data_IF_179709386435
#
_entry.id   IF_179709386435
#
_cell.length_a   1.000
_cell.length_b   1.000
_cell.length_c   1.000
_cell.angle_alpha   90.00
_cell.angle_beta   90.00
_cell.angle_gamma   90.00
#
_symmetry.space_group_name_H-M   'P 1'
#
loop_
_entity.id
_entity.type
_entity.pdbx_description
1 polymer ?
#
# COMPACT_ATOMS: atom_id res chain seq x y z
N UNK A 1 31.26 -54.94 -17.50
CA UNK A 1 32.49 -53.80 -16.83
C UNK A 1 31.73 -52.49 -17.53
N UNK A 2 30.76 -51.21 -17.43
CA UNK A 2 31.41 -50.43 -18.21
C UNK A 2 31.79 -49.02 -17.72
N UNK A 3 32.58 -48.43 -18.07
CA UNK A 3 33.09 -47.49 -17.72
C UNK A 3 32.88 -46.49 -18.01
N UNK A 4 32.16 -45.52 -17.07
CA UNK A 4 31.07 -44.05 -16.73
C UNK A 4 32.06 -43.01 -17.12
N UNK A 5 31.65 -42.60 -18.45
CA UNK A 5 32.71 -41.13 -19.01
C UNK A 5 32.09 -39.87 -17.80
N UNK A 6 33.28 -39.65 -17.33
CA UNK A 6 32.81 -38.52 -16.24
C UNK A 6 32.93 -36.91 -16.86
N UNK A 7 33.25 -36.95 -17.76
CA UNK A 7 33.50 -35.58 -18.61
C UNK A 7 32.64 -34.96 -18.63
N UNK A 8 31.34 -35.28 -18.45
CA UNK A 8 29.95 -33.78 -18.62
C UNK A 8 29.83 -33.40 -17.74
N UNK A 9 30.20 -34.42 -16.64
CA UNK A 9 29.96 -33.85 -14.63
C UNK A 9 31.04 -32.55 -14.72
N UNK A 10 32.39 -33.29 -15.08
CA UNK A 10 33.48 -32.35 -14.63
C UNK A 10 33.40 -30.90 -15.60
N UNK A 11 32.70 -30.74 -16.94
CA UNK A 11 32.51 -29.56 -17.17
C UNK A 11 31.03 -28.81 -16.79
N UNK A 12 30.17 -29.49 -16.35
CA UNK A 12 29.25 -28.69 -15.21
C UNK A 12 29.72 -27.76 -13.83
N UNK A 13 30.53 -28.67 -13.28
CA UNK A 13 31.53 -27.89 -11.91
C UNK A 13 32.23 -27.02 -12.54
N UNK A 14 32.97 -27.25 -13.54
CA UNK A 14 34.04 -26.11 -14.15
C UNK A 14 33.15 -24.95 -15.08
N UNK A 15 32.15 -24.91 -15.44
CA UNK A 15 31.10 -23.89 -15.29
C UNK A 15 30.13 -23.23 -14.59
N UNK A 16 29.97 -23.68 -13.06
CA UNK A 16 29.62 -23.28 -11.87
C UNK A 16 30.81 -22.44 -11.37
N UNK A 17 31.73 -23.38 -11.08
CA UNK A 17 32.80 -22.16 -10.30
C UNK A 17 33.37 -20.86 -10.58
N UNK A 18 33.35 -21.38 -12.33
CA UNK A 18 33.58 -19.74 -13.13
C UNK A 18 31.90 -18.79 -13.07
N UNK A 19 31.25 -19.26 -12.92
CA UNK A 19 29.81 -18.23 -12.76
C UNK A 19 30.14 -17.92 -11.05
N UNK A 20 30.49 -19.01 -10.48
CA UNK A 20 30.61 -17.75 -8.85
C UNK A 20 31.35 -17.20 -8.49
N UNK A 21 32.82 -17.51 -9.02
CA UNK A 21 33.87 -16.65 -9.01
C UNK A 21 33.45 -15.01 -9.66
N UNK A 22 32.96 -15.06 -10.90
CA UNK A 22 32.60 -13.90 -11.46
C UNK A 22 31.67 -13.30 -11.08
N UNK A 23 30.64 -14.12 -10.33
CA UNK A 23 29.61 -13.34 -9.33
C UNK A 23 30.14 -12.73 -8.02
N UNK A 24 31.22 -13.28 -7.28
CA UNK A 24 32.01 -13.08 -6.27
C UNK A 24 33.03 -11.52 -6.57
N UNK A 25 33.65 -11.96 -7.66
CA UNK A 25 34.40 -10.24 -8.29
C UNK A 25 33.68 -9.67 -8.40
N UNK A 26 32.20 -9.63 -9.09
CA UNK A 26 30.80 -8.37 -9.08
C UNK A 26 30.59 -7.89 -8.06
N UNK A 27 30.80 -8.97 -7.00
CA UNK A 27 30.31 -7.85 -5.62
C UNK A 27 31.11 -7.66 -4.33
N UNK A 28 32.07 -7.53 -5.29
CA UNK A 28 33.39 -6.78 -4.85
C UNK A 28 33.56 -5.26 -5.61
N UNK A 29 33.59 -5.81 -6.67
CA UNK A 29 33.33 -4.15 -7.22
C UNK A 29 32.56 -3.47 -7.47
N UNK A 30 31.41 -3.67 -7.28
CA UNK A 30 29.63 -3.12 -6.66
C UNK A 30 29.75 -3.96 -5.36
N UNK A 31 30.18 -3.17 -4.66
CA UNK A 31 29.39 -3.42 -2.97
C UNK A 31 28.11 -3.02 -3.17
N UNK A 32 26.75 -3.83 -2.62
CA UNK A 32 26.05 -3.76 -2.64
C UNK A 32 25.56 -2.31 -1.78
N UNK A 33 24.91 -1.38 -2.63
CA UNK A 33 24.45 -0.05 -1.85
C UNK A 33 24.06 -0.59 -0.61
N UNK A 34 24.56 0.37 0.07
CA UNK A 34 24.73 1.01 1.65
C UNK A 34 23.17 0.37 2.28
N UNK A 35 22.59 -0.19 2.74
CA UNK A 35 21.01 -0.36 3.16
C UNK A 35 21.07 1.27 3.48
N UNK A 36 19.61 1.72 3.34
CA UNK A 36 19.56 3.12 4.29
C UNK A 36 20.03 3.25 5.95
N UNK A 37 20.48 4.09 6.13
CA UNK A 37 20.51 4.40 7.37
C UNK A 37 19.43 4.07 8.68
N UNK A 38 19.59 2.57 9.26
CA UNK A 38 18.76 2.65 10.62
C UNK A 38 18.54 4.12 11.21
N UNK A 39 17.05 3.82 11.44
CA UNK A 39 16.00 5.24 11.76
C UNK A 39 15.94 4.69 13.26
N UNK A 40 16.44 4.08 13.84
CA UNK A 40 16.12 3.38 14.63
C UNK A 40 16.50 4.21 16.13
N UNK A 41 17.79 4.78 15.82
CA UNK A 41 18.53 5.60 17.15
C UNK A 41 17.73 7.05 16.99
N UNK A 42 17.16 7.73 17.00
CA UNK A 42 16.69 9.21 17.56
C UNK A 42 15.60 8.74 18.47
N UNK A 43 15.80 8.20 19.82
CA UNK A 43 14.97 8.93 21.14
C UNK A 43 14.62 10.16 21.10
N UNK A 44 13.89 10.75 21.38
CA UNK A 44 12.92 12.11 21.83
C UNK A 44 12.68 13.04 20.77
N UNK A 45 11.40 13.12 19.76
CA UNK A 45 11.29 14.42 19.57
C UNK A 45 11.92 14.57 17.47
N UNK A 46 11.11 14.03 16.91
CA UNK A 46 11.08 14.25 15.24
C UNK A 46 10.62 12.96 14.58
N UNK A 47 9.03 13.11 14.64
CA UNK A 47 8.87 12.25 13.14
C UNK A 47 9.66 12.46 12.11
N UNK A 48 10.63 11.75 11.78
CA UNK A 48 11.35 11.66 10.40
C UNK A 48 10.22 11.36 9.42
N UNK A 49 9.10 12.07 9.05
CA UNK A 49 8.57 12.13 7.83
C UNK A 49 9.32 12.96 6.67
N UNK A 50 8.66 12.51 5.48
CA UNK A 50 9.19 12.42 4.13
C UNK A 50 8.50 13.65 3.63
N UNK A 51 9.25 14.68 3.21
CA UNK A 51 8.26 15.93 2.20
C UNK A 51 8.80 15.79 0.91
N UNK A 52 7.63 15.08 0.06
CA UNK A 52 8.38 14.93 -1.56
C UNK A 52 7.47 16.51 -2.16
N UNK A 53 8.46 17.44 -2.69
CA UNK A 53 8.24 18.27 -3.11
C UNK A 53 7.79 18.43 -4.55
N UNK A 54 7.06 19.33 -5.50
CA UNK A 54 7.60 19.42 -7.22
C UNK A 54 8.15 20.42 -7.49
N UNK A 55 8.40 20.45 -8.36
CA UNK A 55 9.16 21.58 -9.21
C UNK A 55 9.21 22.73 -8.91
N UNK A 56 8.03 23.36 -8.54
CA UNK A 56 7.38 24.63 -7.87
C UNK A 56 7.65 25.14 -6.52
N UNK A 57 8.15 23.96 -5.56
CA UNK A 57 8.48 23.86 -4.43
C UNK A 57 7.04 23.70 -3.55
N UNK A 58 6.22 23.33 -3.80
CA UNK A 58 4.40 22.44 -3.43
C UNK A 58 4.85 21.24 -2.79
N UNK A 59 4.60 21.34 -1.40
CA UNK A 59 4.80 19.74 -1.13
C UNK A 59 3.47 19.38 -1.94
N UNK A 60 3.52 17.97 -2.32
CA UNK A 60 2.78 16.82 -3.14
C UNK A 60 2.27 15.86 -2.22
N UNK A 61 3.15 15.13 -1.28
CA UNK A 61 2.98 14.11 -0.76
C UNK A 61 4.01 14.34 0.87
N UNK A 62 3.36 14.15 1.59
CA UNK A 62 4.30 13.63 3.05
C UNK A 62 3.86 12.58 3.65
N UNK A 63 4.64 11.63 3.87
CA UNK A 63 5.02 9.64 4.17
C UNK A 63 6.09 9.57 4.98
N UNK A 64 5.65 8.74 6.15
CA UNK A 64 6.74 8.11 6.78
C UNK A 64 7.36 6.91 6.26
N UNK A 65 6.78 6.72 5.25
CA UNK A 65 7.49 5.35 4.35
C UNK A 65 8.81 6.13 3.85
N UNK A 66 10.17 5.02 3.75
CA UNK A 66 11.05 5.91 2.78
C UNK A 66 10.96 6.07 1.80
N UNK A 67 11.58 7.17 0.99
CA UNK A 67 11.10 8.05 0.00
C UNK A 67 12.67 7.16 -1.26
N UNK A 68 13.04 7.03 -2.08
CA UNK A 68 14.03 6.86 -2.85
C UNK A 68 14.18 7.76 -4.45
N UNK A 69 14.83 7.92 -4.72
CA UNK A 69 15.20 8.41 -6.46
C UNK A 69 14.38 7.19 -7.11
N UNK A 70 13.79 7.79 -8.04
CA UNK A 70 12.72 6.73 -9.00
C UNK A 70 11.68 6.08 -8.34
N UNK A 71 11.22 6.52 -7.25
CA UNK A 71 10.09 6.33 -6.85
C UNK A 71 9.05 7.17 -7.39
N UNK A 72 7.17 7.01 -7.74
CA UNK A 72 6.44 7.26 -8.27
C UNK A 72 5.34 7.91 -7.44
N UNK A 73 4.85 9.12 -7.77
CA UNK A 73 3.34 9.54 -6.93
C UNK A 73 2.51 9.70 -7.64
N UNK A 74 0.96 8.89 -7.64
CA UNK A 74 -0.23 9.33 -8.20
C UNK A 74 -0.86 10.06 -7.56
N UNK A 75 -1.30 11.66 -7.44
CA UNK A 75 -1.62 12.20 -6.79
C UNK A 75 -3.42 11.78 -6.35
N UNK A 76 -4.82 12.47 -5.45
CA UNK A 76 -5.83 12.63 -6.25
C UNK A 76 -6.30 13.21 -7.10
N UNK A 77 -5.85 13.91 -8.10
CA UNK A 77 -5.85 14.06 -8.87
C UNK A 77 -5.65 13.75 -10.95
N UNK A 78 -5.12 12.85 -10.08
CA UNK A 78 -4.12 11.54 -11.48
C UNK A 78 -3.24 12.14 -11.62
N UNK A 79 -2.55 13.44 -11.32
CA UNK A 79 -1.00 13.73 -11.81
C UNK A 79 0.10 13.01 -11.19
N UNK A 80 1.05 12.38 -12.23
CA UNK A 80 1.89 11.08 -11.95
C UNK A 80 2.89 11.60 -11.61
N UNK A 81 3.88 11.58 -10.65
CA UNK A 81 5.28 12.21 -10.10
C UNK A 81 5.95 11.44 -10.22
N UNK A 82 7.53 11.61 -10.67
CA UNK A 82 8.56 11.11 -10.43
C UNK A 82 10.14 11.41 -9.30
N UNK A 83 10.21 11.04 -8.68
CA UNK A 83 11.10 11.39 -7.63
C UNK A 83 12.62 11.24 -8.52
N UNK A 84 13.43 12.68 -8.39
CA UNK A 84 14.52 13.33 -8.86
C UNK A 84 15.21 12.89 -8.34
N UNK A 85 15.12 14.11 -6.96
CA UNK A 85 16.24 13.74 -5.98
C UNK A 85 15.89 13.82 -4.97
N UNK A 86 16.68 13.02 -3.48
CA UNK A 86 16.31 12.52 -2.18
C UNK A 86 17.80 13.06 -1.64
N UNK A 87 17.32 14.20 -0.87
CA UNK A 87 18.22 15.07 0.37
C UNK A 87 17.92 14.84 1.81
N UNK A 88 18.30 14.08 2.66
CA UNK A 88 17.58 13.73 4.21
C UNK A 88 16.02 13.71 3.81
N UNK A 89 15.53 13.69 4.50
CA UNK A 89 13.97 13.46 4.12
C UNK A 89 13.16 14.42 3.02
N UNK A 90 14.02 15.25 2.88
CA UNK A 90 12.95 16.15 1.41
C UNK A 90 13.77 15.21 0.01
N UNK A 91 12.28 15.12 -0.74
CA UNK A 91 12.48 14.79 -2.26
C UNK A 91 12.15 15.37 -2.81
N UNK A 92 13.12 15.75 -4.23
CA UNK A 92 12.12 16.59 -5.65
C UNK A 92 11.78 15.88 -6.12
N UNK A 93 10.50 16.30 -7.13
CA UNK A 93 9.91 14.80 -7.87
C UNK A 93 9.67 16.11 -9.02
N UNK A 94 9.35 15.64 -10.55
CA UNK A 94 8.69 16.10 -11.23
C UNK A 94 7.31 15.96 -12.16
N UNK A 95 6.65 16.04 -12.56
CA UNK A 95 5.65 15.17 -13.33
C UNK A 95 6.24 14.31 -14.54
N UNK A 96 6.32 12.92 -14.49
CA UNK A 96 6.31 12.04 -15.14
C UNK A 96 5.80 11.61 -16.14
N UNK A 97 4.16 11.89 -16.21
CA UNK A 97 3.06 11.68 -17.24
C UNK A 97 2.06 12.51 -16.91
N UNK A 98 1.54 13.43 -17.52
CA UNK A 98 -0.10 14.10 -17.60
C UNK A 98 -0.69 12.61 -17.98
N UNK A 99 -1.22 11.54 -17.67
CA UNK A 99 -2.39 11.45 -18.31
C UNK A 99 -3.48 12.32 -18.68
N UNK A 100 -4.04 12.46 -19.75
CA UNK A 100 -5.00 13.08 -20.11
C UNK A 100 -6.14 12.95 -18.76
N UNK A 101 -6.35 13.58 -17.73
CA UNK A 101 -7.20 14.01 -16.82
C UNK A 101 -8.85 13.60 -17.63
N UNK A 102 -9.01 12.25 -17.53
CA UNK A 102 -10.88 13.05 -17.40
C UNK A 102 -10.96 14.58 -17.24
N UNK A 103 -11.26 15.23 -17.89
CA UNK A 103 -11.88 16.47 -17.84
C UNK A 103 -12.97 16.29 -17.28
N UNK A 104 -12.88 16.96 -15.80
CA UNK A 104 -14.35 16.83 -14.77
C UNK A 104 -15.18 17.73 -16.68
N UNK A 105 -15.24 16.84 -17.29
CA UNK A 105 -17.07 17.68 -18.12
C UNK A 105 -17.63 18.48 -16.86
N UNK A 106 -17.91 19.24 -16.55
CA UNK A 106 -18.85 20.37 -15.67
C UNK A 106 -20.43 19.58 -16.79
N UNK A 107 -20.73 18.43 -16.35
CA UNK A 107 -21.86 18.40 -16.15
C UNK A 107 -22.28 19.04 -14.96
N UNK A 108 -22.87 20.08 -15.31
CA UNK A 108 -23.72 20.65 -14.46
C UNK A 108 -24.52 20.05 -14.01
N UNK A 109 -24.50 19.28 -13.10
CA UNK A 109 -25.94 18.57 -11.88
C UNK A 109 -26.53 19.56 -11.72
N UNK A 110 -27.84 20.29 -11.69
CA UNK A 110 -28.37 20.96 -11.19
C UNK A 110 -28.29 20.55 -9.58
N UNK A 111 -27.99 21.54 -8.85
CA UNK A 111 -27.87 20.95 -6.93
C UNK A 111 -28.89 20.64 -6.85
N UNK A 112 -30.21 20.50 -7.17
CA UNK A 112 -30.91 19.75 -6.72
C UNK A 112 -31.15 18.18 -7.22
N UNK A 113 -30.18 17.64 -8.42
CA UNK A 113 -30.53 16.28 -9.05
C UNK A 113 -29.07 15.64 -8.22
N UNK A 114 -28.10 16.41 -7.53
CA UNK A 114 -27.28 15.32 -6.93
C UNK A 114 -27.41 15.17 -5.51
N UNK A 115 -28.82 15.78 -4.80
CA UNK A 115 -29.37 15.57 -3.68
C UNK A 115 -30.30 14.22 -4.14
N UNK A 116 -30.31 13.96 -5.21
CA UNK A 116 -32.05 13.05 -5.55
C UNK A 116 -30.97 11.74 -5.91
N UNK A 117 -29.74 11.29 -6.47
CA UNK A 117 -28.25 10.45 -6.41
C UNK A 117 -28.48 9.73 -5.62
N UNK A 118 -29.69 8.88 -5.26
CA UNK A 118 -29.38 7.82 -3.47
C UNK A 118 -28.11 6.95 -4.16
N UNK A 119 -27.31 6.99 -2.57
CA UNK A 119 -25.91 6.49 -2.24
C UNK A 119 -26.20 4.92 -3.07
N UNK A 120 -27.17 4.16 -2.94
CA UNK A 120 -27.35 2.93 -3.88
C UNK A 120 -27.20 2.90 -5.03
N UNK A 121 -27.03 4.13 -5.82
CA UNK A 121 -26.68 4.05 -7.60
C UNK A 121 -25.78 3.94 -7.58
N UNK A 122 -24.48 4.22 -7.04
CA UNK A 122 -22.87 4.09 -7.32
C UNK A 122 -22.31 2.86 -6.64
N UNK A 123 -22.93 2.51 -5.49
CA UNK A 123 -22.33 1.18 -4.82
C UNK A 123 -22.91 0.32 -5.51
N UNK A 124 -22.09 -0.83 -5.91
CA UNK A 124 -22.63 -2.10 -6.61
C UNK A 124 -21.97 -3.32 -5.64
N UNK A 125 -23.06 -4.30 -5.03
CA UNK A 125 -22.29 -5.20 -4.51
C UNK A 125 -22.59 -6.44 -5.17
N UNK A 126 -20.94 -7.17 -5.23
CA UNK A 126 -21.02 -8.50 -6.45
C UNK A 126 -21.96 -9.40 -6.56
N UNK A 127 -22.39 -10.07 -6.92
CA UNK A 127 -23.52 -10.92 -7.18
C UNK A 127 -22.91 -12.51 -7.43
N UNK A 128 -21.62 -12.32 -7.82
CA UNK A 128 -20.90 -13.81 -7.15
C UNK A 128 -19.74 -13.34 -5.73
N UNK A 129 -20.32 -14.37 -5.22
CA UNK A 129 -19.69 -14.10 -3.65
C UNK A 129 -17.61 -13.77 -4.07
N UNK A 130 -17.65 -12.90 -3.63
CA UNK A 130 -15.67 -12.68 -3.34
C UNK A 130 -15.36 -13.13 -2.09
N UNK A 131 -14.27 -13.39 -2.17
CA UNK A 131 -13.04 -13.64 -0.95
C UNK A 131 -12.41 -12.58 -0.66
N UNK A 132 -12.07 -12.21 0.22
CA UNK A 132 -10.68 -11.47 0.86
C UNK A 132 -9.91 -11.90 1.63
N UNK A 133 -8.93 -11.76 1.73
CA UNK A 133 -7.68 -11.75 3.04
C UNK A 133 -7.28 -10.69 3.48
N UNK A 134 -7.21 -9.93 4.85
CA UNK A 134 -7.04 -8.55 5.58
C UNK A 134 -5.88 -9.57 6.49
N UNK A 135 -4.69 -8.78 6.40
CA UNK A 135 -3.50 -8.90 7.43
C UNK A 135 -2.76 -7.96 7.82
N UNK A 136 -1.61 -7.85 8.35
CA UNK A 136 -0.90 -6.68 9.00
C UNK A 136 0.35 -7.01 9.00
N UNK A 137 1.40 -6.49 8.21
CA UNK A 137 2.53 -6.82 8.53
C UNK A 137 3.21 -5.99 9.50
N UNK A 138 2.96 -5.09 9.90
CA UNK A 138 2.55 -4.28 11.53
C UNK A 138 1.84 -4.32 12.31
N UNK A 139 1.48 -5.35 12.90
CA UNK A 139 0.77 -5.93 13.76
C UNK A 139 0.51 -5.04 15.57
N UNK A 140 1.63 -4.48 15.44
CA UNK A 140 1.90 -3.06 16.75
C UNK A 140 1.69 -2.03 16.58
N UNK A 141 1.31 -1.68 15.48
CA UNK A 141 1.03 -0.18 14.76
C UNK A 141 -0.37 0.05 15.63
N UNK A 142 -0.18 1.43 16.08
CA UNK A 142 -1.06 2.44 17.15
C UNK A 142 -1.48 3.43 16.48
N UNK A 143 -2.49 4.24 17.29
CA UNK A 143 -3.28 5.54 16.80
C UNK A 143 -2.50 6.42 18.33
N UNK A 144 -2.00 7.31 18.45
CA UNK A 144 -1.60 7.82 19.72
C UNK A 144 -2.53 8.86 20.40
N UNK A 145 -3.45 9.66 19.28
CA UNK A 145 -4.57 10.31 20.50
C UNK A 145 -5.86 9.61 20.78
N UNK A 146 -5.96 7.78 20.56
CA UNK A 146 -6.60 6.90 21.09
C UNK A 146 -5.48 6.27 21.94
N UNK A 147 -4.69 5.31 21.88
CA UNK A 147 -4.29 4.49 22.86
C UNK A 147 -2.81 5.28 23.56
N UNK A 148 -2.70 6.45 23.74
CA UNK A 148 -1.31 7.14 23.99
C UNK A 148 -0.47 6.41 23.25
N UNK A 149 -0.07 5.47 22.45
CA UNK A 149 1.63 5.30 22.06
C UNK A 149 1.15 5.06 20.36
N UNK A 150 2.32 4.91 19.85
CA UNK A 150 2.16 4.43 17.94
C UNK A 150 2.53 2.98 18.01
N UNK A 151 2.44 2.37 18.92
CA UNK A 151 3.04 1.04 18.39
C UNK A 151 2.42 0.14 20.40
N UNK A 152 2.12 -0.42 19.68
CA UNK A 152 1.90 -2.09 21.30
C UNK A 152 2.21 -3.26 20.65
N UNK A 153 2.93 -4.37 21.35
CA UNK A 153 3.76 -5.47 21.22
C UNK A 153 2.51 -6.31 20.94
N UNK A 154 2.14 -6.69 21.98
CA UNK A 154 0.75 -7.46 21.97
C UNK A 154 -0.43 -7.21 20.62
N UNK A 155 -0.27 -6.18 19.67
CA UNK A 155 -1.17 -6.09 19.12
C UNK A 155 -1.77 -4.64 18.97
N UNK A 156 -1.88 -3.59 18.04
CA UNK A 156 -2.05 -2.68 17.99
C UNK A 156 -3.07 -2.02 17.61
N UNK A 157 -3.93 -0.94 17.54
CA UNK A 157 -5.03 -0.49 17.05
C UNK A 157 -5.16 -1.07 15.43
N UNK A 158 -4.23 -0.81 14.61
CA UNK A 158 -4.31 -1.84 13.33
C UNK A 158 -5.04 -2.70 13.42
N UNK A 159 -5.40 -3.96 14.57
CA UNK A 159 -6.00 -4.75 14.03
C UNK A 159 -7.39 -4.61 14.38
N UNK A 160 -7.32 -3.62 14.86
CA UNK A 160 -9.17 -2.48 14.73
C UNK A 160 -9.93 -2.19 13.71
N UNK A 161 -8.85 -1.40 12.73
CA UNK A 161 -8.85 -0.58 11.56
C UNK A 161 -9.14 -2.19 10.65
N UNK A 162 -8.11 -3.16 9.81
CA UNK A 162 -8.80 -4.32 9.90
C UNK A 162 -9.98 -5.19 10.24
N UNK A 163 -10.38 -5.15 11.28
CA UNK A 163 -11.85 -5.83 11.87
C UNK A 163 -12.70 -4.71 11.34
N UNK A 164 -12.51 -3.87 11.18
CA UNK A 164 -13.56 -2.57 10.40
C UNK A 164 -14.07 -2.32 9.19
N UNK A 165 -12.61 -2.84 8.01
CA UNK A 165 -12.56 -3.22 6.69
C UNK A 165 -13.34 -4.23 6.70
N UNK A 166 -13.16 -5.42 7.28
CA UNK A 166 -13.45 -6.67 7.23
C UNK A 166 -15.51 -6.67 7.77
N UNK A 167 -15.68 -6.04 8.55
CA UNK A 167 -17.20 -5.89 8.73
C UNK A 167 -17.50 -5.22 7.45
N UNK A 168 -16.92 -3.97 6.97
CA UNK A 168 -17.88 -3.38 6.29
C UNK A 168 -17.57 -4.23 4.81
N UNK A 169 -16.61 -5.09 4.37
CA UNK A 169 -16.85 -5.80 3.48
C UNK A 169 -17.81 -6.86 3.46
N UNK A 170 -17.54 -7.50 4.93
CA UNK A 170 -18.72 -8.40 4.51
C UNK A 170 -20.40 -8.30 4.93
N UNK A 171 -20.51 -6.91 5.26
CA UNK A 171 -22.00 -6.08 4.68
C UNK A 171 -21.95 -5.91 3.60
N UNK A 172 -20.56 -6.19 2.55
CA UNK A 172 -21.25 -5.51 1.26
C UNK A 172 -21.17 -7.04 0.40
N UNK A 173 -21.66 -8.17 0.72
CA UNK A 173 -21.76 -9.48 0.54
C UNK A 173 -20.21 -10.15 0.18
N UNK A 174 -18.78 -10.01 0.87
CA UNK A 174 -17.47 -10.51 0.58
C UNK A 174 -17.09 -10.87 2.19
N UNK A 175 -16.74 -12.61 1.44
CA UNK A 175 -16.23 -13.35 2.38
C UNK A 175 -14.78 -12.78 2.61
N UNK A 176 -14.87 -11.99 4.15
CA UNK A 176 -13.32 -11.87 4.58
C UNK A 176 -12.42 -12.45 5.66
N UNK A 177 -11.71 -13.12 5.50
CA UNK A 177 -11.17 -13.48 6.24
C UNK A 177 -10.01 -12.67 7.02
N UNK A 178 -9.46 -11.84 8.17
CA UNK A 178 -9.12 -11.27 9.16
C UNK A 178 -8.44 -12.03 9.64
N UNK A 179 -7.01 -11.53 9.67
CA UNK A 179 -5.54 -12.99 10.42
C UNK A 179 -5.27 -11.79 11.07
N UNK A 180 -5.20 -11.76 12.32
CA UNK A 180 -4.71 -10.89 13.66
C UNK A 180 -3.71 -11.78 13.82
N UNK A 181 -2.35 -12.53 13.32
CA UNK A 181 -0.82 -12.89 13.74
C UNK A 181 -0.52 -12.48 14.00
N UNK A 182 0.67 -11.99 15.31
CA UNK A 182 1.20 -10.70 15.71
C UNK A 182 2.58 -11.25 15.12
N UNK A 183 2.99 -10.53 13.93
CA UNK A 183 4.19 -10.15 13.36
C UNK A 183 5.49 -8.93 14.03
N UNK A 184 5.12 -8.69 15.61
CA UNK A 184 6.40 -8.19 16.17
C UNK A 184 7.53 -8.91 16.34
N UNK A 185 8.85 -8.20 16.45
CA UNK A 185 8.97 -6.45 16.37
C UNK A 185 8.85 -6.46 14.91
N UNK A 186 8.42 -4.41 15.17
CA UNK A 186 8.71 -3.89 13.72
C UNK A 186 9.90 -3.79 12.93
N UNK A 187 10.44 -4.74 12.69
CA UNK A 187 11.62 -4.48 11.94
C UNK A 187 11.47 -5.21 10.66
N UNK A 188 12.33 -5.04 9.86
CA UNK A 188 12.94 -5.34 8.50
C UNK A 188 12.55 -6.91 8.31
N UNK A 189 12.20 -7.63 9.38
CA UNK A 189 11.66 -9.20 9.53
C UNK A 189 10.42 -9.62 9.56
N UNK A 190 9.66 -8.71 10.17
CA UNK A 190 8.19 -8.70 9.97
C UNK A 190 7.83 -8.80 8.60
N UNK A 191 8.29 -8.58 7.41
CA UNK A 191 7.54 -8.62 5.83
C UNK A 191 7.82 -10.29 6.00
N UNK A 192 8.90 -11.01 6.68
CA UNK A 192 9.35 -12.04 6.41
C UNK A 192 8.32 -13.23 7.04
N UNK A 193 7.59 -12.74 7.98
CA UNK A 193 7.16 -13.16 8.91
C UNK A 193 5.58 -13.49 8.39
N UNK A 194 5.01 -11.72 7.94
CA UNK A 194 3.57 -11.75 7.48
C UNK A 194 3.78 -12.31 5.96
N UNK A 195 4.86 -12.60 5.03
CA UNK A 195 4.71 -13.03 4.13
C UNK A 195 4.16 -14.89 4.52
N UNK A 196 4.82 -15.85 5.45
CA UNK A 196 4.15 -16.74 6.00
C UNK A 196 2.73 -16.90 6.02
N UNK A 197 2.44 -15.88 6.85
CA UNK A 197 0.89 -15.94 6.83
C UNK A 197 -0.02 -15.51 5.75
N UNK A 198 0.74 -14.73 4.46
CA UNK A 198 0.06 -14.72 3.44
C UNK A 198 0.32 -15.65 2.76
N UNK A 199 1.20 -16.40 2.35
CA UNK A 199 1.09 -17.72 1.84
C UNK A 199 -0.12 -18.80 2.38
N UNK A 200 -0.34 -18.58 3.89
CA UNK A 200 -1.48 -19.84 4.43
C UNK A 200 -2.92 -19.44 3.77
N UNK A 201 -2.67 -17.80 4.05
CA UNK A 201 -4.28 -16.91 3.36
C UNK A 201 -5.29 -17.31 2.25
N UNK A 202 -3.62 -17.41 1.26
CA UNK A 202 -3.65 -17.66 -0.26
C UNK A 202 -4.82 -18.65 -0.18
N UNK A 203 -4.35 -19.85 0.31
CA UNK A 203 -5.31 -21.14 0.39
C UNK A 203 -6.79 -21.05 0.89
N UNK A 204 -7.06 -19.64 0.77
CA UNK A 204 -8.78 -19.76 1.08
C UNK A 204 -8.90 -19.52 0.26
N UNK A 205 -8.16 -19.09 -1.28
CA UNK A 205 -8.82 -19.01 -2.34
C UNK A 205 -9.57 -17.36 -2.29
N UNK A 206 -8.53 -16.05 -2.31
CA UNK A 206 -9.35 -14.78 -2.14
C UNK A 206 -9.27 -14.25 -3.25
N UNK A 207 -9.92 -13.47 -3.76
CA UNK A 207 -9.97 -13.21 -4.62
C UNK A 207 -8.94 -11.85 -4.90
N UNK A 208 -8.58 -11.19 -3.68
CA UNK A 208 -7.73 -10.11 -3.62
C UNK A 208 -7.08 -10.16 -1.51
N UNK A 209 -6.04 -9.62 -1.33
CA UNK A 209 -5.55 -9.92 -0.46
C UNK A 209 -4.82 -8.31 0.18
N UNK A 210 -4.87 -8.02 1.27
CA UNK A 210 -4.85 -6.45 1.97
C UNK A 210 -4.14 -6.56 2.87
N UNK A 211 -2.70 -5.66 3.37
CA UNK A 211 -1.80 -5.35 3.99
C UNK A 211 -2.66 -4.08 4.64
N UNK A 212 -2.93 -3.69 5.86
CA UNK A 212 -3.26 -2.86 6.75
C UNK A 212 -2.60 -2.33 7.41
N UNK A 213 -1.98 -0.88 7.30
CA UNK A 213 -0.88 0.19 8.51
C UNK A 213 -1.59 1.16 8.38
N UNK A 214 -0.90 2.20 8.88
CA UNK A 214 -0.98 3.60 9.19
C UNK A 214 0.40 4.13 8.93
N UNK A 215 0.44 5.48 8.75
CA UNK A 215 1.47 5.98 8.12
C UNK A 215 2.40 6.87 9.43
N UNK A 216 3.56 7.62 9.27
CA UNK A 216 3.96 8.28 10.32
C UNK A 216 4.04 9.80 9.65
N UNK A 217 3.34 10.07 8.61
CA UNK A 217 3.10 11.48 8.35
C UNK A 217 2.28 12.44 9.23
N UNK A 218 2.64 13.73 9.41
CA UNK A 218 1.68 14.67 10.30
C UNK A 218 0.04 14.24 10.22
N UNK A 219 -0.61 14.32 11.13
CA UNK A 219 -2.13 14.25 10.99
C UNK A 219 -3.13 14.98 10.04
N UNK A 220 -2.45 15.66 9.55
CA UNK A 220 -3.07 17.16 8.22
C UNK A 220 -2.91 16.15 7.38
N UNK A 221 -1.76 15.59 6.80
CA UNK A 221 -1.64 15.03 5.55
C UNK A 221 -2.66 13.80 5.62
N UNK A 222 -3.37 13.07 6.12
CA UNK A 222 -4.12 12.14 6.66
C UNK A 222 -5.79 12.35 6.44
N UNK A 223 -6.06 14.02 6.65
CA UNK A 223 -7.24 14.22 7.11
C UNK A 223 -7.84 14.64 6.19
N UNK A 224 -9.09 14.51 6.45
CA UNK A 224 -10.13 14.58 5.06
C UNK A 224 -11.77 14.93 5.70
N UNK A 225 -12.99 15.26 5.22
CA UNK A 225 -14.12 14.91 5.45
C UNK A 225 -14.87 13.47 4.72
N UNK A 226 -15.79 12.65 4.88
CA UNK A 226 -16.34 12.07 3.98
C UNK A 226 -17.95 12.31 5.38
N UNK A 227 -18.80 12.68 3.98
CA UNK A 227 -20.34 13.25 4.15
C UNK A 227 -20.30 14.07 5.03
N UNK A 228 -18.93 15.07 5.26
CA UNK A 228 -19.54 15.86 6.77
C UNK A 228 -18.54 15.57 8.08
N UNK A 229 -18.35 14.27 7.98
CA UNK A 229 -17.57 13.42 8.98
C UNK A 229 -16.23 13.31 9.14
N UNK A 230 -15.02 13.93 10.21
CA UNK A 230 -14.07 13.59 10.15
C UNK A 230 -13.75 11.73 9.77
N UNK A 231 -12.53 11.78 8.65
CA UNK A 231 -12.33 11.13 8.32
C UNK A 231 -10.42 10.17 8.00
N UNK A 232 -10.03 9.61 8.57
CA UNK A 232 -8.92 9.29 7.79
C UNK A 232 -8.63 8.95 6.69
N UNK A 233 -8.02 9.22 5.92
CA UNK A 233 -7.36 9.22 3.99
C UNK A 233 -6.93 7.82 4.22
N UNK A 234 -6.83 7.52 2.93
CA UNK A 234 -6.15 6.21 2.59
C UNK A 234 -5.03 6.56 1.70
N UNK A 235 -3.91 5.70 1.80
CA UNK A 235 -2.47 5.72 0.56
C UNK A 235 -2.41 4.63 0.17
N UNK A 236 -2.91 3.96 -1.26
CA UNK A 236 -2.03 2.75 -1.73
C UNK A 236 -1.03 2.70 -1.81
N UNK A 237 -0.01 1.94 -1.10
CA UNK A 237 1.26 1.76 -1.86
C UNK A 237 1.38 0.15 -2.54
N UNK A 238 2.04 0.47 -3.76
CA UNK A 238 2.44 -0.54 -4.44
C UNK A 238 3.75 -0.79 -4.60
N UNK A 239 4.55 -2.00 -4.12
CA UNK A 239 5.86 -1.82 -4.30
C UNK A 239 6.67 -2.34 -5.92
N UNK A 240 7.84 -1.58 -6.29
CA UNK A 240 8.58 -1.01 -7.61
C UNK A 240 9.24 -2.41 -8.17
N UNK A 241 9.70 -2.61 -6.67
CA UNK A 241 10.11 -4.33 -7.01
C UNK A 241 9.98 -5.87 -7.00
N UNK A 242 8.49 -5.53 -6.99
CA UNK A 242 7.68 -6.66 -7.10
C UNK A 242 7.31 -7.04 -8.74
N UNK A 243 7.58 -8.16 -9.26
CA UNK A 243 7.92 -8.72 -10.53
C UNK A 243 5.94 -8.95 -10.58
N UNK A 244 4.88 -8.62 -10.13
CA UNK A 244 3.32 -8.28 -10.71
C UNK A 244 2.94 -6.76 -10.36
N UNK A 245 4.66 -5.71 -10.38
CA UNK A 245 4.23 -4.00 -10.26
C UNK A 245 3.03 -3.66 -10.94
N UNK A 246 2.93 -3.91 -11.93
CA UNK A 246 2.33 -3.97 -13.43
C UNK A 246 0.40 -4.28 -13.15
N UNK A 247 0.09 -5.28 -12.57
CA UNK A 247 -0.99 -5.73 -12.02
C UNK A 247 -1.43 -5.42 -10.88
N UNK A 248 -0.55 -5.11 -9.75
CA UNK A 248 -1.15 -4.44 -8.60
C UNK A 248 -1.01 -3.32 -8.83
N UNK A 249 -0.61 -1.97 -9.55
CA UNK A 249 -0.77 -0.95 -9.81
C UNK A 249 -1.94 -0.97 -10.67
N UNK A 250 -2.38 -1.86 -11.86
CA UNK A 250 -3.44 -1.85 -12.39
C UNK A 250 -4.81 -2.08 -11.55
N UNK A 251 -4.55 -2.71 -10.43
CA UNK A 251 -5.93 -2.99 -9.85
C UNK A 251 -6.01 -1.85 -8.52
N UNK A 252 -4.75 -1.06 -7.89
CA UNK A 252 -4.63 -0.16 -7.42
C UNK A 252 -5.30 1.74 -8.11
N UNK A 253 -5.32 1.29 -9.50
CA UNK A 253 -5.75 2.29 -9.94
C UNK A 253 -7.55 2.35 -10.43
N UNK A 254 -7.69 0.97 -10.46
CA UNK A 254 -9.24 0.54 -10.37
C UNK A 254 -10.07 1.11 -9.03
N UNK A 255 -9.32 0.42 -8.30
CA UNK A 255 -9.85 0.85 -6.21
C UNK A 255 -9.86 2.24 -6.64
N UNK A 256 -8.69 3.02 -6.82
CA UNK A 256 -8.81 4.74 -6.41
C UNK A 256 -10.10 4.92 -7.60
N UNK A 257 -9.85 5.12 -8.95
CA UNK A 257 -11.38 5.16 -9.43
C UNK A 257 -12.65 5.53 -9.24
N UNK A 258 -12.43 3.96 -8.78
CA UNK A 258 -14.12 4.07 -8.06
C UNK A 258 -14.47 4.67 -6.49
N UNK A 259 -13.28 4.56 -5.90
CA UNK A 259 -12.91 5.52 -4.47
C UNK A 259 -13.51 6.95 -4.95
N UNK A 260 -12.80 7.54 -5.78
CA UNK A 260 -12.48 8.75 -6.01
C UNK A 260 -14.39 9.63 -6.56
N UNK A 261 -15.07 7.95 -7.32
CA UNK A 261 -16.53 8.83 -7.67
C UNK A 261 -17.43 8.53 -5.85
N UNK A 262 -17.19 7.47 -5.61
CA UNK A 262 -17.97 7.62 -4.39
C UNK A 262 -17.40 8.20 -3.11
N UNK A 263 -16.20 8.75 -2.67
CA UNK A 263 -15.54 9.18 -1.79
C UNK A 263 -14.71 9.96 -2.07
N UNK A 264 -14.69 10.90 -2.60
CA UNK A 264 -14.11 12.13 -3.28
C UNK A 264 -13.19 12.77 -1.95
N UNK A 265 -11.76 12.56 -2.06
CA UNK A 265 -10.78 12.94 -1.47
C UNK A 265 -10.22 11.96 -0.08
N UNK A 266 -10.69 10.48 -0.72
CA UNK A 266 -10.69 9.52 0.57
C UNK A 266 -9.25 8.74 0.20
N UNK A 267 -9.12 8.40 -0.92
CA UNK A 267 -7.83 8.44 -1.90
C UNK A 267 -6.60 9.37 -1.22
N UNK A 268 -5.52 9.58 -0.61
CA UNK A 268 -5.44 10.54 -0.83
C UNK A 268 -3.47 10.57 -2.29
N UNK A 269 -3.55 9.34 -2.84
CA UNK A 269 -2.92 9.23 -4.11
C UNK A 269 -2.48 7.74 -3.98
N UNK A 270 -1.65 6.86 -4.81
CA UNK A 270 -1.08 5.76 -4.92
C UNK A 270 0.66 6.10 -4.97
N UNK A 271 1.23 5.51 -4.07
CA UNK A 271 2.65 5.51 -3.86
C UNK A 271 3.33 4.16 -4.34
N UNK A 272 4.25 4.57 -5.55
CA UNK A 272 4.98 3.72 -5.98
C UNK A 272 6.63 3.37 -5.50
N UNK A 273 6.54 3.18 -4.09
CA UNK A 273 7.98 2.69 -3.51
C UNK A 273 8.93 1.68 -3.76
N UNK A 274 10.67 2.07 -3.93
CA UNK A 274 11.12 0.97 -3.86
C UNK A 274 11.10 -0.60 -3.43
N UNK A 275 9.70 -0.55 -2.59
CA UNK A 275 9.66 -2.29 -2.02
C UNK A 275 8.80 -2.88 -2.65
N UNK A 276 8.82 -4.43 -2.16
CA UNK A 276 7.84 -5.07 -2.80
C UNK A 276 6.30 -5.20 -1.92
N UNK A 277 6.89 -5.35 -0.86
CA UNK A 277 5.24 -5.05 0.48
C UNK A 277 4.44 -6.94 0.15
N UNK A 278 4.99 -7.68 -0.52
CA UNK A 278 4.48 -8.99 -0.62
C UNK A 278 3.46 -9.08 -1.62
N UNK A 279 3.50 -8.52 -2.14
CA UNK A 279 2.76 -8.06 -3.22
C UNK A 279 2.80 -9.17 -5.21
N UNK A 280 3.93 -9.47 -4.37
CA UNK A 280 4.94 -10.79 -5.32
C UNK A 280 3.78 -11.83 -5.23
N UNK A 281 3.36 -11.78 -4.18
CA UNK A 281 2.51 -13.09 -3.95
C UNK A 281 1.28 -13.24 -4.33
N UNK A 282 0.54 -12.21 -5.42
CA UNK A 282 -0.76 -12.32 -5.69
C UNK A 282 -0.79 -10.92 -6.54
N UNK A 283 -1.94 -11.07 -7.60
CA UNK A 283 -1.95 -10.25 -8.31
C UNK A 283 -2.84 -9.02 -8.17
N UNK A 284 -3.63 -9.07 -6.81
CA UNK A 284 -4.29 -8.28 -6.21
C UNK A 284 -4.25 -8.32 -4.97
N UNK A 285 -2.84 -8.09 -4.40
CA UNK A 285 -2.43 -7.56 -3.35
C UNK A 285 -2.18 -6.17 -3.08
N UNK A 286 -2.53 -5.85 -2.39
CA UNK A 286 -2.56 -4.06 -2.35
C UNK A 286 -1.91 -4.07 -0.59
N UNK A 287 -1.01 -2.97 -0.67
CA UNK A 287 -1.14 -2.13 0.83
C UNK A 287 -1.60 -1.01 1.01
N UNK A 288 -2.29 -0.86 2.24
CA UNK A 288 -2.95 0.14 2.23
C UNK A 288 -2.82 0.78 4.02
N UNK A 289 -2.16 2.47 3.43
CA UNK A 289 -1.96 3.67 4.68
C UNK A 289 -3.55 4.13 5.50
N UNK A 290 -3.84 3.74 6.29
CA UNK A 290 -5.23 4.27 6.80
C UNK A 290 -4.84 4.99 8.09
N UNK A 291 -4.91 6.59 7.65
CA UNK A 291 -4.08 7.70 8.71
C UNK A 291 -2.64 7.53 8.46
N UNK A 292 -2.30 8.45 9.52
CA UNK A 292 -1.05 8.52 10.10
C UNK A 292 -1.57 8.16 11.81
N UNK A 293 -0.20 7.58 12.75
CA UNK A 293 -0.56 7.68 14.14
C UNK A 293 -0.81 8.98 14.85
N UNK A 294 -0.55 10.17 14.67
CA UNK A 294 -1.34 11.06 14.60
C UNK A 294 -2.81 11.19 14.64
N UNK A 295 -3.17 10.45 13.97
CA UNK A 295 -5.10 10.56 13.66
C UNK A 295 -5.40 9.84 14.56
N UNK A 296 -7.26 10.09 14.67
CA UNK A 296 -7.46 9.20 15.70
C UNK A 296 -8.00 7.78 15.35
N UNK A 297 -8.00 6.13 16.11
CA UNK A 297 -8.71 5.11 15.63
C UNK A 297 -10.12 5.38 15.05
N UNK A 298 -10.92 5.97 15.35
CA UNK A 298 -12.11 6.35 15.00
C UNK A 298 -12.24 6.74 13.80
N UNK A 299 -11.32 7.55 13.25
CA UNK A 299 -11.12 8.28 11.88
C UNK A 299 -10.38 7.42 11.08
N UNK A 300 -9.50 6.38 11.41
CA UNK A 300 -8.61 5.50 10.92
C UNK A 300 -9.94 4.24 10.26
N UNK A 301 -10.93 3.91 11.22
CA UNK A 301 -12.00 2.91 11.25
C UNK A 301 -12.86 3.25 9.72
N UNK A 302 -13.17 4.95 10.00
CA UNK A 302 -14.31 5.63 9.16
C UNK A 302 -13.74 5.14 7.73
N UNK A 303 -12.38 5.60 7.61
CA UNK A 303 -11.54 5.95 6.50
C UNK A 303 -11.85 4.39 5.70
N UNK A 304 -11.50 3.26 6.60
CA UNK A 304 -11.47 1.50 6.22
C UNK A 304 -13.22 1.06 5.87
N UNK A 305 -14.26 1.88 6.39
CA UNK A 305 -15.45 1.43 5.81
C UNK A 305 -15.85 2.10 4.64
N UNK A 306 -14.93 3.14 4.08
CA UNK A 306 -15.58 4.38 3.24
C UNK A 306 -14.90 3.38 1.72
N UNK A 307 -13.64 2.90 2.70
CA UNK A 307 -12.52 1.83 1.36
C UNK A 307 -13.10 0.66 1.16
N UNK A 308 -14.03 0.29 2.11
CA UNK A 308 -14.66 -0.97 1.70
C UNK A 308 -15.74 -0.75 0.78
N UNK A 309 -16.75 0.45 0.48
CA UNK A 309 -17.63 0.83 -0.71
C UNK A 309 -17.06 0.38 -1.83
N UNK A 310 -15.44 1.32 -2.35
CA UNK A 310 -14.94 1.06 -3.09
C UNK A 310 -14.31 0.12 -3.59
N UNK A 311 -13.79 -0.79 -2.89
CA UNK A 311 -13.29 -2.34 -3.19
C UNK A 311 -14.66 -3.41 -3.58
N UNK A 312 -15.83 -3.22 -3.16
CA UNK A 312 -16.82 -3.96 -3.12
C UNK A 312 -17.27 -3.31 -4.81
N UNK A 313 -17.59 -2.38 -5.02
CA UNK A 313 -17.96 -1.57 -6.22
C UNK A 313 -17.06 -2.22 -7.02
N UNK A 314 -15.80 -2.01 -7.48
CA UNK A 314 -14.40 -2.79 -7.92
C UNK A 314 -14.63 -4.03 -8.32
N UNK A 315 -14.85 -5.46 -7.08
CA UNK A 315 -15.09 -6.20 -7.70
C UNK A 315 -16.53 -6.45 -8.23
N UNK A 316 -17.42 -5.50 -8.22
CA UNK A 316 -18.75 -6.02 -8.91
C UNK A 316 -18.21 -5.22 -10.51
N UNK A 317 -18.30 -4.33 -10.53
CA UNK A 317 -16.97 -3.76 -12.39
C UNK A 317 -16.99 -4.85 -12.89
N UNK A 318 -16.19 -5.78 -12.08
CA UNK A 318 -14.90 -7.27 -13.28
C UNK A 318 -16.31 -8.36 -13.18
N UNK A 319 -17.38 -7.76 -12.77
CA UNK A 319 -18.59 -8.87 -13.51
C UNK A 319 -19.16 -8.72 -14.43
N UNK A 320 -19.64 -7.27 -15.12
CA UNK A 320 -20.12 -6.52 -16.19
C UNK A 320 -19.21 -7.32 -17.44
#
# INVERSE_FOLDING_TARGET
MFRINNKPVWLFFAILITVMSVFYLFNKITPPQRSPQRIDEIEGKITSYFEIIDTNGNVIMETGLPVSKDDEFINEDDYHYIVTNVEGNKATARIKTQQNAPKHSQESYPVLSAIVYSKTDFFSIPKKKKRVVVYHTHTDESYIPTSGTASQKKGGDIINVGKALKNALSNANIETFHNTENHYPHDINAYHRSRKTLVKLLKEGPDAAFDIHRDAAPASAYHTTINGIDTARVMIVVGRSNPLMQTNLGYAKRVKKVCDKAHPGLIRGIFIGRGDYNQDLYPSALLFEIGSHNNSLAMAERGARSLADAIATAFAETEK
#
